data_IF_848105909544
#
_entry.id   IF_848105909544
#
_cell.length_a   1.000
_cell.length_b   1.000
_cell.length_c   1.000
_cell.angle_alpha   90.00
_cell.angle_beta   90.00
_cell.angle_gamma   90.00
#
_symmetry.space_group_name_H-M   'P 1'
#
loop_
_entity.id
_entity.type
_entity.pdbx_description
1 polymer ?
#
# COMPACT_ATOMS: atom_id res chain seq x y z
N UNK A 1 17.77 -15.77 -8.54
CA UNK A 1 16.56 -16.36 -9.17
C UNK A 1 15.53 -15.63 -8.54
N UNK A 2 14.21 -16.15 -9.52
CA UNK A 2 13.10 -15.43 -9.31
C UNK A 2 12.39 -16.20 -7.48
N UNK A 3 12.44 -15.37 -6.84
CA UNK A 3 12.25 -15.87 -5.52
C UNK A 3 11.02 -16.23 -4.39
N UNK A 4 10.47 -14.94 -5.01
CA UNK A 4 9.23 -15.40 -4.52
C UNK A 4 7.75 -14.53 -5.41
N UNK A 5 6.64 -14.76 -5.79
CA UNK A 5 5.59 -14.15 -6.03
C UNK A 5 4.45 -13.27 -5.16
N UNK A 6 4.10 -12.08 -5.42
CA UNK A 6 3.54 -11.67 -4.20
C UNK A 6 2.06 -11.65 -5.73
N UNK A 7 0.63 -12.02 -4.71
CA UNK A 7 -0.40 -11.98 -5.98
C UNK A 7 -1.20 -10.71 -4.98
N UNK A 8 -1.67 -9.77 -5.74
CA UNK A 8 -2.96 -8.97 -4.56
C UNK A 8 -3.48 -9.46 -3.99
N UNK A 9 -4.25 -10.72 -4.72
CA UNK A 9 -4.80 -11.77 -3.84
C UNK A 9 -3.95 -11.75 -2.02
N UNK A 10 -3.31 -11.76 -2.15
CA UNK A 10 -2.13 -12.21 -0.56
C UNK A 10 -2.54 -11.33 0.24
N UNK A 11 -2.74 -10.09 0.02
CA UNK A 11 -2.84 -8.99 0.98
C UNK A 11 -4.40 -8.49 1.22
N UNK A 12 -5.45 -8.96 -0.14
CA UNK A 12 -5.99 -8.25 -0.28
C UNK A 12 -7.27 -8.48 1.39
N UNK A 13 -8.11 -7.48 1.25
CA UNK A 13 -9.20 -7.43 2.45
C UNK A 13 -10.37 -8.33 2.25
N UNK A 14 -10.73 -7.59 0.86
CA UNK A 14 -11.78 -8.58 1.14
C UNK A 14 -12.08 -9.81 0.21
N UNK A 15 -11.14 -10.47 0.53
CA UNK A 15 -10.90 -11.76 0.24
C UNK A 15 -10.48 -13.01 1.71
N UNK A 16 -11.46 -13.82 1.50
CA UNK A 16 -10.78 -14.49 2.66
C UNK A 16 -9.59 -15.50 2.53
N UNK A 17 -9.23 -16.56 3.63
CA UNK A 17 -7.65 -16.66 3.40
C UNK A 17 -8.14 -18.02 2.72
N UNK A 18 -9.06 -18.91 2.48
CA UNK A 18 -9.21 -19.82 1.65
C UNK A 18 -9.37 -19.13 0.20
N UNK A 19 -10.06 -17.71 -0.13
CA UNK A 19 -9.57 -17.38 -1.44
C UNK A 19 -8.85 -16.66 -1.86
N UNK A 20 -7.49 -16.41 -0.97
CA UNK A 20 -6.58 -15.93 -1.33
C UNK A 20 -5.90 -15.04 -0.18
N UNK A 21 -6.57 -14.68 0.81
CA UNK A 21 -5.74 -14.04 1.52
C UNK A 21 -4.57 -14.19 2.57
N UNK A 22 -3.28 -14.14 2.51
CA UNK A 22 -2.35 -14.59 3.23
C UNK A 22 -1.93 -13.95 4.59
N UNK A 23 -2.24 -12.70 5.02
CA UNK A 23 -2.30 -11.85 5.78
C UNK A 23 -3.60 -11.84 6.79
N UNK A 24 -3.08 -11.47 8.16
CA UNK A 24 -4.37 -11.00 8.62
C UNK A 24 -5.02 -9.77 8.23
N UNK A 25 -6.51 -9.74 8.74
CA UNK A 25 -7.60 -8.62 8.30
C UNK A 25 -6.82 -7.33 8.55
N UNK A 26 -6.39 -7.21 9.88
CA UNK A 26 -5.69 -5.99 10.76
C UNK A 26 -4.51 -5.38 9.62
N UNK A 27 -4.07 -6.19 8.69
CA UNK A 27 -2.79 -5.88 8.04
C UNK A 27 -3.32 -5.87 6.50
N UNK A 28 -4.58 -6.14 6.27
CA UNK A 28 -5.02 -6.38 5.25
C UNK A 28 -5.39 -5.05 4.15
N UNK A 29 -5.66 -5.04 3.24
CA UNK A 29 -5.61 -3.99 2.17
C UNK A 29 -6.67 -4.27 1.17
N UNK A 30 -7.89 -3.68 1.11
CA UNK A 30 -9.37 -4.00 -0.03
C UNK A 30 -8.38 -3.30 -1.84
N UNK A 31 -8.59 -4.13 -2.47
CA UNK A 31 -8.17 -3.98 -3.94
C UNK A 31 -6.74 -3.07 -4.12
N UNK A 32 -5.76 -4.16 -3.31
CA UNK A 32 -4.20 -3.78 -3.34
C UNK A 32 -3.98 -3.89 -5.31
N UNK A 33 -3.19 -3.44 -5.85
CA UNK A 33 -2.93 -2.95 -6.88
C UNK A 33 -1.36 -3.52 -7.18
N UNK A 34 -0.60 -4.01 -8.05
CA UNK A 34 0.58 -4.03 -8.21
C UNK A 34 1.85 -3.42 -8.22
N UNK A 35 1.05 -1.90 -7.94
CA UNK A 35 1.83 -1.16 -8.31
C UNK A 35 2.34 -1.04 -6.71
N UNK A 36 1.05 -0.38 -5.66
CA UNK A 36 1.44 -0.14 -4.18
C UNK A 36 2.41 -1.35 -3.95
N UNK A 37 2.03 -3.10 -4.49
CA UNK A 37 3.11 -3.79 -4.02
C UNK A 37 4.57 -3.44 -3.98
N UNK A 38 4.32 -3.48 -5.73
CA UNK A 38 6.46 -3.44 -5.88
C UNK A 38 6.57 -2.07 -5.27
N UNK A 39 6.10 -0.72 -5.22
CA UNK A 39 6.44 0.32 -4.01
C UNK A 39 6.85 0.18 -2.65
N UNK A 40 5.98 -0.49 -2.22
CA UNK A 40 6.22 -0.81 -0.79
C UNK A 40 7.20 -2.42 -0.57
N UNK A 41 7.29 -2.92 -1.66
CA UNK A 41 8.73 -3.71 -1.92
C UNK A 41 9.68 -3.23 -1.56
N UNK A 42 10.01 -2.38 -2.63
CA UNK A 42 11.12 -1.18 -2.70
C UNK A 42 11.27 -0.76 -1.44
N UNK A 43 10.59 -0.21 -0.72
CA UNK A 43 10.49 0.48 0.68
C UNK A 43 11.06 -0.51 1.97
N UNK A 44 10.74 -1.77 1.48
CA UNK A 44 11.59 -2.76 2.47
C UNK A 44 12.90 -3.47 2.09
N UNK A 45 13.16 -2.77 0.92
CA UNK A 45 14.59 -3.07 0.07
C UNK A 45 14.74 -4.13 -0.73
N UNK A 46 13.26 -4.85 -1.17
CA UNK A 46 13.59 -5.56 -2.42
C UNK A 46 12.85 -5.25 -3.19
N UNK A 47 14.01 -5.90 -4.57
CA UNK A 47 13.92 -5.47 -5.90
C UNK A 47 12.57 -6.15 -6.23
N UNK A 48 11.88 -5.49 -7.13
CA UNK A 48 10.43 -5.71 -7.37
C UNK A 48 10.53 -5.74 -8.93
N UNK A 49 9.45 -6.90 -9.89
CA UNK A 49 9.27 -6.47 -11.17
C UNK A 49 7.39 -6.75 -11.14
N UNK A 50 6.81 -6.11 -11.66
CA UNK A 50 5.52 -6.19 -12.12
C UNK A 50 5.27 -7.03 -13.51
N UNK A 51 4.14 -8.13 -13.30
CA UNK A 51 3.82 -9.02 -14.91
C UNK A 51 2.20 -7.90 -14.32
N UNK A 52 1.33 -7.40 -15.81
CA UNK A 52 -0.23 -7.09 -15.53
C UNK A 52 -0.50 -8.14 -15.46
N UNK A 53 -0.44 -8.65 -17.34
CA UNK A 53 -1.28 -9.00 -17.77
C UNK A 53 -1.25 -11.14 -17.20
N UNK A 54 -1.41 -11.12 -15.87
CA UNK A 54 -1.49 -12.38 -15.15
C UNK A 54 -2.63 -12.37 -14.21
N UNK A 55 -3.48 -13.55 -14.52
CA UNK A 55 -4.40 -13.64 -13.44
C UNK A 55 -4.26 -14.82 -12.88
N UNK A 56 -4.77 -14.59 -11.49
CA UNK A 56 -4.33 -15.22 -9.82
C UNK A 56 -5.32 -16.42 -10.26
N UNK A 57 -4.41 -17.49 -9.93
CA UNK A 57 -5.97 -19.11 -10.35
C UNK A 57 -6.77 -18.98 -9.72
N UNK A 58 -6.83 -18.63 -8.19
CA UNK A 58 -7.87 -18.44 -7.45
C UNK A 58 -9.23 -17.74 -7.72
N UNK A 59 -8.96 -16.76 -8.17
CA UNK A 59 -9.63 -15.16 -9.03
C UNK A 59 -10.56 -15.23 -10.20
N UNK A 60 -9.66 -16.66 -11.01
CA UNK A 60 -10.24 -16.61 -12.45
C UNK A 60 -9.64 -15.92 -13.62
N UNK A 61 -10.14 -15.53 -14.25
CA UNK A 61 -9.50 -14.87 -15.12
C UNK A 61 -9.20 -13.00 -15.20
N UNK A 62 -9.45 -12.51 -14.10
CA UNK A 62 -9.32 -11.28 -13.42
C UNK A 62 -7.86 -10.98 -13.43
N UNK A 63 -7.28 -10.13 -13.98
CA UNK A 63 -5.44 -10.16 -14.83
C UNK A 63 -5.66 -8.81 -13.81
N UNK A 64 -5.43 -8.92 -12.50
CA UNK A 64 -4.75 -8.21 -11.35
C UNK A 64 -3.27 -8.06 -11.53
N UNK A 65 -2.71 -8.82 -12.55
CA UNK A 65 -1.24 -8.78 -12.37
C UNK A 65 -0.68 -9.18 -11.25
N UNK A 66 0.73 -9.56 -11.02
CA UNK A 66 1.74 -10.13 -9.92
C UNK A 66 2.95 -8.87 -9.66
N UNK A 67 3.33 -9.07 -8.43
CA UNK A 67 4.61 -8.88 -8.28
C UNK A 67 5.71 -10.11 -8.25
N UNK A 68 7.02 -9.56 -8.69
CA UNK A 68 8.00 -10.57 -8.67
C UNK A 68 8.94 -9.99 -7.69
N UNK A 69 9.24 -10.72 -6.24
CA UNK A 69 10.06 -10.18 -6.00
C UNK A 69 11.42 -11.08 -6.10
N UNK A 70 12.58 -10.13 -5.99
CA UNK A 70 14.12 -10.68 -5.99
C UNK A 70 14.93 -10.05 -5.45
N UNK A 71 16.07 -10.40 -4.86
CA UNK A 71 16.95 -10.15 -3.61
C UNK A 71 16.84 -10.35 -2.79
N UNK A 72 15.62 -11.25 -2.17
CA UNK A 72 15.28 -11.61 -0.93
C UNK A 72 15.71 -13.24 -0.51
N UNK A 73 16.89 -13.00 -0.65
CA UNK A 73 17.93 -14.54 -0.35
C UNK A 73 17.69 -14.35 1.04
N UNK A 74 17.45 -14.94 1.74
CA UNK A 74 16.92 -15.40 3.25
C UNK A 74 16.06 -15.15 3.82
N UNK A 75 14.79 -14.40 3.50
CA UNK A 75 14.20 -14.11 3.89
C UNK A 75 12.76 -15.19 3.92
N UNK A 76 11.94 -15.74 4.41
CA UNK A 76 10.49 -16.55 4.46
C UNK A 76 9.57 -16.05 3.56
N UNK A 77 9.18 -16.53 2.51
CA UNK A 77 7.46 -16.11 1.90
C UNK A 77 6.95 -14.97 2.04
N UNK A 78 6.76 -15.90 3.86
CA UNK A 78 5.63 -15.27 4.81
C UNK A 78 6.01 -13.91 5.29
N UNK A 79 6.74 -13.80 5.59
CA UNK A 79 7.34 -12.53 6.41
C UNK A 79 7.67 -11.12 5.37
N UNK A 80 7.99 -12.02 4.10
CA UNK A 80 8.24 -10.85 3.02
C UNK A 80 6.36 -10.20 2.54
N UNK A 81 5.70 -11.22 2.61
CA UNK A 81 4.53 -11.01 2.18
C UNK A 81 3.82 -10.03 3.57
N UNK A 82 4.08 -10.46 4.83
CA UNK A 82 3.62 -9.54 5.97
C UNK A 82 4.43 -7.93 6.22
N UNK A 83 5.51 -7.73 5.80
CA UNK A 83 6.55 -6.55 5.23
C UNK A 83 5.97 -6.03 4.43
N UNK A 84 5.49 -6.30 3.26
CA UNK A 84 4.84 -5.67 2.37
C UNK A 84 3.49 -5.34 2.64
N UNK A 85 3.01 -6.02 3.39
CA UNK A 85 1.24 -5.87 3.61
C UNK A 85 1.38 -4.57 4.51
N UNK A 86 2.21 -4.48 5.60
CA UNK A 86 2.49 -3.76 6.64
C UNK A 86 2.82 -1.96 5.83
N UNK A 87 3.97 -2.39 5.09
CA UNK A 87 3.51 -0.55 4.16
C UNK A 87 2.91 -0.23 3.38
N UNK A 88 2.15 -1.44 2.49
CA UNK A 88 0.88 -0.68 1.81
C UNK A 88 -0.34 -0.28 2.37
N UNK A 89 -0.18 -0.53 4.09
CA UNK A 89 -1.30 -0.34 4.40
C UNK A 89 -1.16 1.38 5.01
N UNK A 90 0.06 2.19 4.71
CA UNK A 90 0.41 3.48 5.84
C UNK A 90 0.51 4.35 4.89
N UNK A 91 0.54 3.98 3.23
CA UNK A 91 1.29 4.83 2.38
C UNK A 91 0.18 5.92 1.57
N UNK A 92 0.91 6.87 1.46
CA UNK A 92 -0.02 7.78 0.25
C UNK A 92 -0.40 6.93 -1.16
N UNK A 93 -1.34 6.19 -1.88
CA UNK A 93 -2.37 5.66 -2.49
C UNK A 93 -1.96 6.39 -4.05
N UNK A 94 -2.41 7.85 -3.89
CA UNK A 94 -2.47 8.87 -5.40
C UNK A 94 -1.66 10.26 -5.03
N UNK A 95 -1.19 10.95 -5.61
CA UNK A 95 -0.76 12.20 -5.41
C UNK A 95 -1.45 12.97 -6.95
N UNK A 96 -1.75 13.98 -6.74
CA UNK A 96 -1.87 15.46 -8.06
C UNK A 96 -1.21 16.54 -7.59
N UNK A 97 -1.55 17.39 -8.49
CA UNK A 97 -1.16 18.59 -8.24
C UNK A 97 -1.23 19.64 -7.25
N UNK A 98 -2.64 19.45 -6.57
CA UNK A 98 -2.82 20.19 -5.37
C UNK A 98 -3.70 19.11 -3.90
N UNK A 99 -3.25 17.77 -4.31
CA UNK A 99 -4.59 16.53 -3.76
C UNK A 99 -4.14 15.61 -3.74
N UNK A 100 -3.39 15.33 -2.28
CA UNK A 100 -2.55 13.47 -2.11
C UNK A 100 -3.84 12.21 -1.84
N UNK A 101 -4.10 11.61 -1.87
CA UNK A 101 -4.63 10.46 -1.21
C UNK A 101 -3.82 9.63 -0.59
N UNK A 102 -3.63 9.66 0.92
CA UNK A 102 -2.82 8.25 2.32
C UNK A 102 -4.71 7.77 2.51
N UNK A 103 -3.48 6.48 3.02
CA UNK A 103 -4.84 5.50 3.44
C UNK A 103 -3.92 5.29 4.86
N UNK A 104 -4.83 5.23 6.05
CA UNK A 104 -4.43 4.90 7.28
C UNK A 104 -4.18 3.64 7.79
N UNK A 105 -3.56 3.54 8.31
CA UNK A 105 -2.85 2.34 8.73
C UNK A 105 -3.76 1.17 9.64
N UNK A 106 -4.65 2.11 10.26
CA UNK A 106 -5.86 1.59 11.07
C UNK A 106 -7.33 2.21 11.59
N UNK A 107 -7.18 1.67 12.15
CA UNK A 107 -9.23 2.46 13.14
C UNK A 107 -8.94 4.03 13.48
N UNK A 108 -7.46 4.03 13.99
CA UNK A 108 -7.29 5.40 14.48
C UNK A 108 -6.22 6.51 13.12
N UNK A 109 -7.39 7.25 13.26
CA UNK A 109 -6.49 8.10 11.41
C UNK A 109 -6.90 9.31 12.08
N UNK A 110 -6.41 10.46 11.63
CA UNK A 110 -5.98 11.69 11.92
C UNK A 110 -7.16 12.41 11.70
N UNK A 111 -8.45 13.49 12.13
CA UNK A 111 -9.33 14.09 12.71
C UNK A 111 -9.06 15.21 11.27
N UNK A 112 -10.06 15.70 10.69
CA UNK A 112 -10.82 16.91 9.56
C UNK A 112 -9.57 18.38 9.58
N UNK A 113 -8.93 18.49 9.02
CA UNK A 113 -7.69 19.60 9.32
C UNK A 113 -6.41 19.22 10.16
N UNK A 114 -6.26 17.91 10.59
CA UNK A 114 -4.79 17.84 10.80
C UNK A 114 -3.59 17.55 9.69
N UNK A 115 -2.69 18.40 10.31
CA UNK A 115 -1.07 18.57 9.44
C UNK A 115 -0.46 17.32 9.38
N UNK A 116 -0.25 16.75 8.01
CA UNK A 116 0.72 15.42 8.03
C UNK A 116 1.79 16.37 7.58
N UNK A 117 2.43 14.94 7.95
CA UNK A 117 4.06 14.96 8.07
C UNK A 117 4.90 13.73 7.46
N UNK A 118 5.66 13.92 6.78
CA UNK A 118 6.54 12.88 6.21
C UNK A 118 7.88 12.62 7.14
N UNK A 119 8.55 11.12 7.28
CA UNK A 119 9.58 10.86 7.90
C UNK A 119 10.92 11.77 8.88
N UNK A 120 11.40 13.32 7.36
CA UNK A 120 12.20 14.15 8.10
C UNK A 120 11.60 15.05 7.82
N UNK A 121 10.20 14.53 8.65
CA UNK A 121 9.58 15.89 9.43
C UNK A 121 8.69 17.47 8.49
N UNK A 122 8.62 17.24 6.81
CA UNK A 122 8.39 17.88 6.27
C UNK A 122 7.18 17.78 5.97
N UNK A 123 6.60 19.27 5.82
CA UNK A 123 5.33 19.48 5.79
C UNK A 123 4.87 18.80 4.51
N UNK A 124 3.58 17.81 4.63
CA UNK A 124 2.83 16.95 3.51
C UNK A 124 1.85 17.84 2.90
N UNK A 125 1.08 17.94 3.71
CA UNK A 125 -0.65 18.47 3.74
C UNK A 125 -0.94 18.62 4.58
N UNK A 126 -2.28 18.51 4.88
CA UNK A 126 -3.62 18.82 5.68
C UNK A 126 -4.66 17.65 5.13
N UNK A 127 -5.29 17.00 6.30
CA UNK A 127 -6.49 16.43 6.02
C UNK A 127 -7.60 17.18 5.64
N UNK A 128 -8.59 16.88 4.34
CA UNK A 128 -9.64 17.93 4.31
C UNK A 128 -10.72 16.71 3.99
N UNK A 129 -10.55 15.26 4.24
CA UNK A 129 -11.63 14.25 3.90
C UNK A 129 -11.14 13.23 4.23
N UNK A 130 -12.28 12.76 5.13
CA UNK A 130 -12.11 10.28 5.20
C UNK A 130 -12.88 9.98 4.61
N UNK A 131 -12.81 9.33 4.08
CA UNK A 131 -13.44 8.34 3.52
C UNK A 131 -13.23 6.82 3.28
N UNK A 132 -14.27 6.01 2.57
CA UNK A 132 -13.87 4.38 2.37
C UNK A 132 -14.26 3.61 3.90
N UNK A 133 -13.73 2.81 3.97
CA UNK A 133 -13.73 2.00 5.01
C UNK A 133 -13.42 2.10 6.43
N UNK A 134 -14.16 1.68 7.34
CA UNK A 134 -14.28 2.50 8.78
C UNK A 134 -12.85 2.27 9.65
N UNK A 135 -12.33 0.89 9.56
CA UNK A 135 -11.36 0.24 9.61
C UNK A 135 -10.01 1.00 9.12
N UNK A 136 -9.93 1.25 7.79
CA UNK A 136 -8.26 1.91 7.85
C UNK A 136 -9.36 2.75 6.19
N UNK A 137 -9.62 4.05 6.71
CA UNK A 137 -10.18 4.69 5.83
C UNK A 137 -9.09 5.68 4.69
N UNK A 138 -9.07 6.08 3.91
CA UNK A 138 -8.06 6.87 2.52
C UNK A 138 -8.66 8.44 3.31
N UNK A 139 -7.90 9.10 3.50
CA UNK A 139 -7.87 10.45 4.14
C UNK A 139 -7.05 11.23 2.21
N UNK A 140 -8.28 12.32 2.27
CA UNK A 140 -7.96 13.13 1.06
C UNK A 140 -6.97 14.12 1.74
N UNK A 141 -6.10 14.35 1.35
CA UNK A 141 -4.92 15.42 1.78
C UNK A 141 -4.04 16.42 0.86
N UNK A 142 -4.63 18.15 0.89
CA UNK A 142 -4.50 19.38 -0.12
C UNK A 142 -3.13 19.11 0.45
N UNK A 143 -2.03 18.94 -0.71
CA UNK A 143 -0.79 19.29 -0.82
C UNK A 143 -0.23 20.58 -1.24
N UNK A 144 0.58 20.94 -0.88
CA UNK A 144 1.60 22.50 -1.69
C UNK A 144 3.18 21.50 -2.12
N UNK A 145 3.32 20.77 -1.47
CA UNK A 145 4.83 20.01 -2.17
C UNK A 145 5.06 20.54 -3.67
N UNK A 146 6.36 20.71 -4.35
CA UNK A 146 6.56 21.52 -5.23
C UNK A 146 6.64 19.98 -6.14
N UNK A 147 6.96 18.89 -5.64
CA UNK A 147 6.73 17.57 -6.50
C UNK A 147 5.75 16.70 -5.88
N UNK A 148 4.30 16.41 -6.16
CA UNK A 148 3.11 16.03 -5.42
C UNK A 148 3.46 14.21 -5.52
N UNK A 149 3.66 13.87 -7.09
CA UNK A 149 3.78 12.81 -7.40
C UNK A 149 5.14 11.84 -6.68
N UNK A 150 5.74 12.79 -5.89
CA UNK A 150 6.83 12.00 -4.86
C UNK A 150 6.85 11.70 -3.72
N UNK A 151 5.44 12.32 -3.14
CA UNK A 151 4.67 11.58 -2.08
C UNK A 151 4.07 10.41 -2.53
N UNK A 152 3.95 9.68 -3.59
CA UNK A 152 3.24 8.44 -3.95
C UNK A 152 4.35 7.19 -2.80
N UNK A 153 3.75 6.17 -2.05
CA UNK A 153 4.31 5.05 -1.53
C UNK A 153 4.52 5.94 -0.14
N UNK A 154 4.60 7.30 -0.13
CA UNK A 154 5.49 7.77 1.71
C UNK A 154 4.58 7.21 2.45
N UNK A 155 5.39 7.34 3.91
CA UNK A 155 4.72 6.90 4.98
C UNK A 155 4.67 8.91 5.42
N UNK A 156 3.01 8.94 6.11
CA UNK A 156 2.76 10.48 6.56
C UNK A 156 2.07 10.24 7.75
N UNK A 157 2.88 10.91 8.63
CA UNK A 157 2.39 10.98 10.25
C UNK A 157 1.70 12.46 10.78
N UNK A 158 0.66 11.78 11.69
CA UNK A 158 0.05 13.36 11.95
C UNK A 158 1.02 13.56 12.99
N UNK A 159 0.34 15.48 13.09
CA UNK A 159 1.65 16.00 13.71
C UNK A 159 0.76 16.09 15.20
#
# INVERSE_FOLDING_TARGET
MVENVIWPAYLDADLSRTDGRRVPADIAVPEPTVDEIAEAAGQVGYDAVIERDVAYPREGYEERGRVLIKNADGDAKNDIVQAVAAYVAGQVVRATSSLAVARSSDDTYPDLGTELIDEDLDDVGTVVDVFGPVERPYLAVTTEADNPAMLVGRTVYAR
#
